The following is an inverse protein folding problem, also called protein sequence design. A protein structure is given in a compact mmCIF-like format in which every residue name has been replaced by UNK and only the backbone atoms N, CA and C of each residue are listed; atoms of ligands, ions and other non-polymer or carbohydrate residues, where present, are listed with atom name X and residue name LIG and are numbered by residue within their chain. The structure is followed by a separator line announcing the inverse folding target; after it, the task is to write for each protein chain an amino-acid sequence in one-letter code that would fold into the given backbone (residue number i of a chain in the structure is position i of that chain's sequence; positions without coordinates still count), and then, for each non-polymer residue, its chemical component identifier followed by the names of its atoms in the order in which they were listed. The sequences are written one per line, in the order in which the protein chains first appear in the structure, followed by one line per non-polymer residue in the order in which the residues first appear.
data_IF_639531497763
#
_entry.id   IF_639531497763
#
_cell.length_a   1.000
_cell.length_b   1.000
_cell.length_c   1.000
_cell.angle_alpha   90.00
_cell.angle_beta   90.00
_cell.angle_gamma   90.00
#
_symmetry.space_group_name_H-M   'P 1'
#
loop_
_entity.id
_entity.type
_entity.pdbx_description
1 polymer ?
#
# COMPACT_ATOMS: atom_id res chain seq x y z
N UNK A 1 4.32 15.24 -38.38
CA UNK A 1 5.19 14.60 -37.46
C UNK A 1 5.24 15.18 -36.32
N UNK A 2 5.38 14.90 -35.03
CA UNK A 2 5.62 15.67 -33.75
C UNK A 2 7.03 15.34 -33.36
N UNK A 3 6.83 16.15 -31.90
CA UNK A 3 8.06 16.19 -31.03
C UNK A 3 8.32 14.25 -30.61
N UNK A 4 7.50 14.08 -30.19
CA UNK A 4 7.14 12.47 -29.54
C UNK A 4 7.59 11.61 -30.85
N UNK A 5 6.96 11.51 -31.75
CA UNK A 5 7.57 11.30 -33.07
C UNK A 5 8.96 11.23 -33.73
N UNK A 6 9.52 12.05 -33.59
CA UNK A 6 11.20 12.34 -33.43
C UNK A 6 11.84 12.02 -33.11
N UNK A 7 11.46 12.34 -31.87
CA UNK A 7 12.12 11.67 -30.29
C UNK A 7 12.53 9.82 -30.55
N UNK A 8 11.18 9.17 -30.84
CA UNK A 8 10.95 7.84 -30.50
C UNK A 8 11.86 7.50 -32.15
N UNK A 9 12.05 7.95 -32.97
CA UNK A 9 13.32 7.89 -34.11
C UNK A 9 14.71 8.04 -33.94
N UNK A 10 14.97 8.92 -33.13
CA UNK A 10 16.35 9.29 -32.33
C UNK A 10 16.81 8.00 -31.73
N UNK A 11 15.86 7.31 -30.33
CA UNK A 11 15.63 6.48 -29.57
C UNK A 11 16.04 4.77 -30.23
N UNK A 12 15.17 4.84 -31.27
CA UNK A 12 15.60 3.52 -31.96
C UNK A 12 16.62 3.44 -32.74
N UNK A 13 17.24 4.80 -33.12
CA UNK A 13 18.33 4.63 -34.17
C UNK A 13 19.62 5.23 -33.32
N UNK A 14 19.32 5.49 -32.24
CA UNK A 14 20.79 6.12 -31.41
C UNK A 14 21.18 4.84 -30.32
N UNK A 15 19.44 5.13 -29.79
CA UNK A 15 19.68 4.47 -27.92
C UNK A 15 18.55 3.48 -28.26
N UNK A 16 19.43 2.29 -28.77
CA UNK A 16 18.34 0.79 -29.19
C UNK A 16 17.15 0.37 -27.33
N UNK A 17 18.50 0.35 -26.34
CA UNK A 17 18.16 -0.10 -25.25
C UNK A 17 16.98 0.82 -24.75
N UNK A 18 16.69 1.65 -24.81
CA UNK A 18 15.59 2.48 -24.21
C UNK A 18 14.50 1.76 -24.49
N UNK A 19 14.08 1.39 -25.87
CA UNK A 19 13.26 0.91 -26.38
C UNK A 19 11.95 0.00 -25.78
N UNK A 20 13.35 -1.00 -24.64
CA UNK A 20 12.43 -1.54 -24.19
C UNK A 20 11.84 -1.16 -22.69
N UNK A 21 12.17 0.38 -22.39
CA UNK A 21 11.63 1.12 -21.18
C UNK A 21 10.34 0.31 -20.73
N UNK A 22 9.63 0.66 -21.56
CA UNK A 22 7.95 0.20 -21.04
C UNK A 22 7.67 -1.34 -20.13
N UNK A 23 8.60 -2.18 -20.67
CA UNK A 23 9.14 -3.48 -20.26
C UNK A 23 9.44 -3.40 -18.66
N UNK A 24 9.94 -2.26 -18.43
CA UNK A 24 10.48 -2.07 -17.37
C UNK A 24 9.59 -1.78 -16.27
N UNK A 25 8.53 -1.15 -16.74
CA UNK A 25 7.41 -0.68 -15.60
C UNK A 25 6.37 -1.48 -15.98
N UNK A 26 6.41 -2.63 -15.12
CA UNK A 26 5.16 -3.53 -15.22
C UNK A 26 4.28 -3.05 -14.19
N UNK A 27 4.45 -2.64 -13.66
CA UNK A 27 3.57 -1.86 -12.27
C UNK A 27 3.09 -0.62 -12.27
N UNK A 28 3.20 0.25 -13.28
CA UNK A 28 2.85 1.37 -13.43
C UNK A 28 1.15 1.98 -13.98
N UNK A 29 0.35 0.59 -14.74
CA UNK A 29 -0.99 0.99 -15.54
C UNK A 29 -1.62 0.22 -14.14
N UNK A 30 -0.45 -0.19 -12.96
CA UNK A 30 -1.98 -1.18 -11.89
C UNK A 30 -1.58 -0.38 -10.69
N UNK A 31 -0.51 0.43 -10.68
CA UNK A 31 -0.37 2.05 -9.60
C UNK A 31 -1.26 3.26 -9.76
N UNK A 32 -1.46 3.51 -11.22
CA UNK A 32 -2.27 4.46 -11.55
C UNK A 32 -4.04 4.16 -11.44
N UNK A 33 -4.38 2.72 -10.86
CA UNK A 33 -5.91 2.47 -10.47
C UNK A 33 -6.15 2.01 -9.43
N UNK A 34 -5.05 2.45 -8.10
CA UNK A 34 -5.16 1.90 -6.83
C UNK A 34 -5.39 3.58 -6.01
N UNK A 35 -6.12 3.63 -5.45
CA UNK A 35 -6.17 5.02 -4.75
C UNK A 35 -5.68 4.98 -3.47
N UNK A 36 -4.65 6.37 -3.49
CA UNK A 36 -4.15 6.07 -1.69
C UNK A 36 -4.46 6.38 -0.72
N UNK A 37 -5.88 7.23 -0.97
CA UNK A 37 -6.58 7.97 0.09
C UNK A 37 -7.23 6.22 0.48
N UNK A 38 -7.97 5.15 0.03
CA UNK A 38 -8.40 4.13 0.16
C UNK A 38 -7.75 3.39 0.80
N UNK A 39 -6.44 3.03 0.34
CA UNK A 39 -5.48 2.15 1.31
C UNK A 39 -5.26 2.89 2.52
N UNK A 40 -5.10 4.32 2.65
CA UNK A 40 -4.68 4.64 4.00
C UNK A 40 -6.24 4.40 5.29
N UNK A 41 -7.56 4.93 4.54
CA UNK A 41 -8.82 4.52 5.25
C UNK A 41 -8.88 3.53 5.82
N UNK A 42 -8.73 2.49 4.69
CA UNK A 42 -8.41 1.01 5.04
C UNK A 42 -8.08 0.16 5.77
N UNK A 43 -6.24 0.65 6.27
CA UNK A 43 -5.40 0.16 7.37
C UNK A 43 -5.85 0.97 8.66
N UNK A 44 -6.44 2.14 8.92
CA UNK A 44 -6.65 2.95 9.61
C UNK A 44 -7.76 2.03 10.36
N UNK A 45 -9.28 1.71 9.93
CA UNK A 45 -10.08 0.72 9.94
C UNK A 45 -10.00 -1.03 10.08
N UNK A 46 -8.56 -1.08 9.73
CA UNK A 46 -7.83 -2.72 10.49
C UNK A 46 -7.67 -1.90 11.88
N UNK A 47 -6.33 -1.62 11.83
CA UNK A 47 -5.94 -0.81 13.04
C UNK A 47 -7.06 -0.66 13.81
N UNK A 48 -8.19 -0.31 13.91
CA UNK A 48 -8.82 0.34 14.93
C UNK A 48 -9.82 -1.06 15.04
N UNK A 49 -10.47 -1.56 14.20
CA UNK A 49 -10.81 -2.98 14.47
C UNK A 49 -9.85 -3.83 15.12
N UNK A 50 -8.85 -4.09 15.17
CA UNK A 50 -7.88 -5.01 15.90
C UNK A 50 -8.37 -4.47 17.38
N UNK A 51 -7.68 -2.83 17.62
CA UNK A 51 -8.12 -2.32 18.80
C UNK A 51 -9.04 -2.93 19.54
N UNK A 52 -10.07 -2.74 19.14
CA UNK A 52 -11.68 -2.97 19.34
C UNK A 52 -11.96 -4.33 20.19
N UNK A 53 -11.71 -4.82 19.43
CA UNK A 53 -11.93 -6.40 19.76
C UNK A 53 -10.84 -6.92 20.68
N UNK A 54 -9.27 -6.23 20.84
CA UNK A 54 -8.61 -6.48 21.66
C UNK A 54 -9.17 -5.84 23.46
N UNK A 55 -9.80 -4.78 23.57
CA UNK A 55 -10.24 -4.27 24.60
C UNK A 55 -11.59 -4.76 24.92
N UNK A 56 -11.86 -5.62 24.01
CA UNK A 56 -13.58 -6.44 23.91
C UNK A 56 -13.03 -7.78 24.99
N UNK A 57 -11.81 -8.12 24.17
CA UNK A 57 -11.50 -9.55 25.03
C UNK A 57 -10.92 -8.94 26.40
N UNK A 58 -10.40 -8.20 26.70
CA UNK A 58 -9.84 -7.54 28.16
C UNK A 58 -11.06 -7.06 28.74
N UNK A 59 -12.23 -7.13 28.56
CA UNK A 59 -13.28 -7.17 29.36
C UNK A 59 -14.78 -8.00 29.10
N UNK A 60 -13.97 -9.42 28.18
CA UNK A 60 -14.78 -10.31 28.53
C UNK A 60 -15.07 -10.91 29.63
N UNK A 61 -16.78 -11.38 29.84
CA UNK A 61 -16.85 -12.31 30.97
C UNK A 61 -15.91 -13.63 30.67
N UNK A 62 -15.54 -14.32 31.87
CA UNK A 62 -15.36 -15.67 32.17
C UNK A 62 -15.84 -16.94 31.28
N UNK A 63 -15.48 -18.04 30.51
CA UNK A 63 -16.24 -18.71 29.74
C UNK A 63 -17.43 -19.08 30.83
N UNK A 64 -18.49 -19.36 30.20
CA UNK A 64 -19.98 -19.86 30.98
C UNK A 64 -20.08 -21.38 31.37
N UNK A 65 -19.28 -22.31 30.39
CA UNK A 65 -19.29 -23.53 30.13
C UNK A 65 -18.35 -24.08 29.19
N UNK A 66 -17.90 -25.43 28.77
CA UNK A 66 -16.79 -25.59 28.27
C UNK A 66 -16.75 -25.57 26.58
N UNK A 67 -18.06 -25.14 25.92
CA UNK A 67 -18.49 -24.41 24.61
C UNK A 67 -17.71 -23.36 24.52
N UNK A 68 -17.15 -22.20 25.29
CA UNK A 68 -17.13 -21.09 25.46
C UNK A 68 -15.59 -20.98 25.35
N UNK A 69 -15.44 -20.97 23.37
CA UNK A 69 -13.98 -20.70 23.63
C UNK A 69 -13.75 -19.89 23.03
N UNK A 70 -14.32 -18.23 23.17
CA UNK A 70 -14.73 -17.03 22.63
C UNK A 70 -12.96 -16.59 23.03
N UNK A 71 -13.05 -16.35 23.71
CA UNK A 71 -11.58 -15.74 24.87
C UNK A 71 -10.60 -16.25 23.83
N UNK A 72 -9.88 -17.60 23.70
CA UNK A 72 -9.36 -18.86 23.40
C UNK A 72 -9.08 -18.39 22.14
N UNK A 73 -9.80 -18.64 21.65
CA UNK A 73 -9.76 -18.60 20.09
C UNK A 73 -9.34 -16.94 19.80
N UNK A 74 -10.20 -16.41 20.38
CA UNK A 74 -9.93 -14.50 19.42
C UNK A 74 -8.82 -14.08 20.27
N UNK A 75 -8.14 -14.67 21.23
CA UNK A 75 -6.77 -14.11 21.79
C UNK A 75 -5.80 -14.01 20.34
N UNK A 76 -5.99 -15.50 20.16
CA UNK A 76 -4.99 -16.48 19.17
C UNK A 76 -5.06 -15.44 17.66
N UNK A 77 -6.63 -15.11 17.24
CA UNK A 77 -7.06 -14.43 16.02
C UNK A 77 -5.92 -12.77 16.07
N UNK A 78 -6.17 -12.46 17.23
CA UNK A 78 -6.15 -10.75 17.78
C UNK A 78 -4.12 -10.59 17.44
N UNK A 79 -3.86 -11.70 18.17
CA UNK A 79 -2.21 -11.64 17.77
C UNK A 79 -1.98 -12.03 16.08
N UNK A 80 -2.20 -13.22 16.14
CA UNK A 80 -1.91 -13.01 14.71
C UNK A 80 -2.18 -11.65 13.69
N UNK A 81 -3.54 -11.12 13.88
CA UNK A 81 -4.30 -9.68 13.16
C UNK A 81 -3.42 -8.70 13.24
N UNK A 82 -2.77 -8.60 14.70
CA UNK A 82 -2.03 -7.42 14.93
C UNK A 82 -1.05 -7.58 14.04
N UNK A 83 0.44 -8.29 14.28
CA UNK A 83 1.51 -8.85 13.63
C UNK A 83 1.38 -8.63 12.17
N UNK A 84 0.09 -9.20 11.83
CA UNK A 84 -0.19 -8.85 9.85
C UNK A 84 -0.44 -7.28 9.44
N UNK A 85 -1.28 -6.80 10.46
CA UNK A 85 -1.55 -5.26 10.40
C UNK A 85 -0.34 -4.53 10.56
N UNK A 86 0.72 -4.72 11.71
CA UNK A 86 2.07 -4.17 11.42
C UNK A 86 2.70 -4.38 10.35
N UNK A 87 2.83 -5.35 9.80
CA UNK A 87 3.13 -5.64 8.54
C UNK A 87 2.82 -4.70 7.27
N UNK A 88 1.73 -4.77 7.11
CA UNK A 88 1.06 -3.72 6.19
C UNK A 88 1.16 -2.38 6.49
N UNK A 89 1.18 -2.07 7.45
CA UNK A 89 1.40 -0.85 7.83
C UNK A 89 2.93 -0.25 7.99
N UNK A 90 3.82 -1.21 8.05
CA UNK A 90 5.55 -1.03 7.40
C UNK A 90 5.76 -1.04 5.51
N UNK A 91 4.93 -1.87 5.27
CA UNK A 91 4.62 -1.64 4.11
C UNK A 91 4.34 -0.25 2.69
N UNK A 92 3.12 0.32 3.86
CA UNK A 92 2.51 1.26 3.40
C UNK A 92 3.35 2.75 3.64
N UNK A 93 4.05 3.06 4.73
CA UNK A 93 5.16 3.62 5.17
C UNK A 93 6.12 3.81 4.00
N UNK A 94 6.73 2.60 3.72
CA UNK A 94 8.00 2.09 3.05
C UNK A 94 7.45 2.60 1.37
N UNK A 95 6.23 2.61 0.97
CA UNK A 95 5.17 2.94 -0.20
C UNK A 95 5.43 4.48 -0.36
N UNK A 96 4.86 4.92 0.92
CA UNK A 96 5.06 6.42 1.20
C UNK A 96 6.29 7.35 0.83
N UNK A 97 7.19 6.61 1.60
CA UNK A 97 8.40 7.13 1.81
C UNK A 97 9.12 6.93 0.02
N UNK A 98 9.12 6.03 -0.63
CA UNK A 98 9.56 5.78 -1.89
C UNK A 98 8.40 6.48 -3.22
N UNK A 99 7.62 7.03 -2.54
CA UNK A 99 6.77 8.28 -3.28
C UNK A 99 7.51 9.46 -3.18
N UNK A 100 7.44 9.99 -1.84
CA UNK A 100 8.21 11.29 -1.66
C UNK A 100 9.81 11.47 -1.93
N UNK A 101 10.42 10.05 -2.27
CA UNK A 101 11.58 10.08 -2.58
C UNK A 101 11.60 10.40 -4.28
N UNK A 102 10.73 9.76 -5.00
CA UNK A 102 10.47 10.66 -6.39
C UNK A 102 9.93 11.93 -6.74
N UNK A 103 9.39 12.25 -5.75
CA UNK A 103 8.94 13.93 -5.68
C UNK A 103 10.38 14.54 -5.40
N UNK A 104 11.05 14.29 -4.40
CA UNK A 104 12.23 14.59 -5.01
C UNK A 104 13.63 14.23 -5.99
N UNK A 105 13.41 13.35 -6.76
CA UNK A 105 13.87 13.50 -7.62
C UNK A 105 13.34 13.74 -9.44
N UNK A 106 11.97 13.80 -9.33
CA UNK A 106 11.43 14.42 -10.58
C UNK A 106 10.90 16.05 -9.98
N UNK A 107 11.41 16.44 -8.54
CA UNK A 107 11.19 17.61 -8.22
C UNK A 107 9.79 18.29 -8.31
N UNK A 108 8.48 17.14 -7.83
CA UNK A 108 7.03 17.84 -7.95
C UNK A 108 6.68 17.52 -6.12
N UNK A 109 5.81 17.93 -6.13
CA UNK A 109 4.82 18.20 -4.59
C UNK A 109 3.96 16.76 -4.31
N UNK A 110 4.45 16.07 -3.50
CA UNK A 110 4.14 14.30 -3.06
C UNK A 110 2.25 15.03 -2.46
N UNK A 111 2.27 16.39 -2.22
CA UNK A 111 1.15 16.54 -1.50
C UNK A 111 -0.46 16.82 -2.01
N UNK A 112 0.80 17.29 -3.51
CA UNK A 112 -0.50 18.10 -4.70
C UNK A 112 -0.50 17.26 -5.51
N UNK A 113 0.10 16.07 -5.41
CA UNK A 113 -0.13 15.10 -6.65
C UNK A 113 -0.17 13.65 -5.77
N UNK A 114 -1.25 12.80 -6.17
CA UNK A 114 -1.78 11.76 -5.60
C UNK A 114 -0.88 10.85 -6.15
N UNK A 115 -0.38 9.57 -5.38
CA UNK A 115 0.10 8.28 -6.30
C UNK A 115 -0.71 7.77 -7.53
N UNK A 116 -2.07 8.06 -7.63
CA UNK A 116 -2.81 7.57 -8.81
C UNK A 116 -2.78 8.83 -10.28
N UNK A 117 -2.37 9.90 -9.51
CA UNK A 117 -2.59 10.88 -10.57
C UNK A 117 -0.79 11.51 -11.00
N UNK A 118 0.17 10.87 -10.39
CA UNK A 118 1.54 10.72 -11.31
C UNK A 118 1.91 9.41 -11.87
#
# INVERSE_FOLDING_TARGET
QTLLHFLAGVCQEQYPDVVSFPDELIHVEKASRVSAEMIQKNLESMGRQIKSLEKDLETFPPPQNENDLFVEKMSSFVSQAQEQYEKLDLMHKNMEKQYSDLGEYFVFDPRKMSVEEF
#
